data_IF_755151565016
#
_entry.id   IF_755151565016
#
_cell.length_a   1.000
_cell.length_b   1.000
_cell.length_c   1.000
_cell.angle_alpha   90.00
_cell.angle_beta   90.00
_cell.angle_gamma   90.00
#
_symmetry.space_group_name_H-M   'P 1'
#
loop_
_entity.id
_entity.type
_entity.pdbx_description
1 polymer ?
#
# COMPACT_ATOMS: atom_id res chain seq x y z
N UNK A 1 -44.69 -24.84 39.10
CA UNK A 1 -45.81 -25.29 37.83
C UNK A 1 -44.87 -26.02 36.79
N UNK A 2 -45.44 -27.03 36.72
CA UNK A 2 -44.83 -28.17 36.28
C UNK A 2 -44.44 -27.73 34.89
N UNK A 3 -43.24 -27.42 34.14
CA UNK A 3 -42.61 -27.22 32.77
C UNK A 3 -43.12 -28.36 32.06
N UNK A 4 -43.53 -28.25 31.05
CA UNK A 4 -43.58 -29.45 30.25
C UNK A 4 -42.65 -29.73 29.38
N UNK A 5 -42.00 -30.84 29.61
CA UNK A 5 -40.74 -31.39 29.31
C UNK A 5 -41.02 -31.46 27.36
N UNK A 6 -42.30 -31.77 26.70
CA UNK A 6 -42.48 -31.95 25.51
C UNK A 6 -42.63 -30.54 24.41
N UNK A 7 -42.27 -29.55 25.40
CA UNK A 7 -42.62 -28.15 24.65
C UNK A 7 -41.32 -27.91 24.01
N UNK A 8 -41.27 -27.76 23.04
CA UNK A 8 -40.18 -27.50 21.86
C UNK A 8 -39.84 -26.07 21.57
N UNK A 9 -40.84 -25.19 22.17
CA UNK A 9 -40.35 -23.55 21.68
C UNK A 9 -41.46 -23.16 20.50
N UNK A 10 -41.67 -22.20 20.06
CA UNK A 10 -42.20 -21.93 18.84
C UNK A 10 -41.54 -22.56 17.51
N UNK A 11 -42.17 -23.17 16.70
CA UNK A 11 -42.36 -24.10 15.91
C UNK A 11 -41.49 -23.12 14.36
N UNK A 12 -40.59 -23.62 13.97
CA UNK A 12 -39.60 -22.85 12.92
C UNK A 12 -39.28 -23.90 11.94
N UNK A 13 -39.91 -23.54 11.06
CA UNK A 13 -39.69 -24.20 9.66
C UNK A 13 -38.11 -24.46 9.12
N UNK A 14 -38.27 -25.82 8.56
CA UNK A 14 -36.92 -25.75 7.83
C UNK A 14 -36.80 -25.05 7.02
N UNK A 15 -35.37 -23.92 6.79
CA UNK A 15 -34.88 -23.79 5.73
C UNK A 15 -34.41 -24.08 4.55
N UNK A 16 -34.87 -24.83 3.59
CA UNK A 16 -34.44 -25.79 2.38
C UNK A 16 -33.72 -24.43 1.82
N UNK A 17 -32.84 -24.95 0.71
CA UNK A 17 -32.55 -24.58 -0.04
C UNK A 17 -33.40 -24.55 -1.23
N UNK A 18 -33.49 -23.25 -2.20
CA UNK A 18 -34.79 -23.28 -3.23
C UNK A 18 -34.16 -24.17 -4.51
N UNK A 19 -34.61 -25.22 -4.65
CA UNK A 19 -33.90 -25.83 -5.49
C UNK A 19 -33.83 -24.79 -7.26
N UNK A 20 -34.86 -24.20 -7.32
CA UNK A 20 -35.07 -23.56 -8.27
C UNK A 20 -34.14 -22.08 -8.17
N UNK A 21 -33.34 -21.83 -7.23
CA UNK A 21 -32.67 -20.61 -7.38
C UNK A 21 -31.55 -20.74 -8.33
N UNK A 22 -31.17 -19.56 -9.53
CA UNK A 22 -30.66 -19.23 -10.60
C UNK A 22 -29.44 -19.19 -10.19
N UNK A 23 -28.99 -18.75 -9.00
CA UNK A 23 -27.94 -17.70 -8.49
C UNK A 23 -28.45 -15.99 -8.42
N UNK A 24 -27.66 -15.25 -8.39
CA UNK A 24 -27.83 -13.69 -8.58
C UNK A 24 -28.02 -13.38 -9.63
N UNK A 25 -29.29 -12.76 -10.19
CA UNK A 25 -29.39 -12.53 -11.78
C UNK A 25 -28.18 -11.48 -12.16
N UNK A 26 -27.53 -11.76 -13.49
CA UNK A 26 -26.37 -10.75 -14.03
C UNK A 26 -27.43 -10.25 -14.93
N UNK A 27 -26.86 -8.62 -15.38
CA UNK A 27 -27.38 -8.39 -16.77
C UNK A 27 -26.44 -8.89 -17.87
N UNK A 28 -26.87 -9.03 -18.56
CA UNK A 28 -26.05 -9.74 -19.89
C UNK A 28 -25.60 -8.51 -20.60
N UNK A 29 -24.19 -8.67 -20.53
CA UNK A 29 -23.16 -8.23 -21.46
C UNK A 29 -23.82 -7.64 -22.67
N UNK A 30 -23.63 -6.54 -23.65
CA UNK A 30 -23.76 -6.32 -24.79
C UNK A 30 -23.12 -5.48 -25.16
N UNK A 31 -22.20 -5.75 -26.38
CA UNK A 31 -21.30 -5.13 -27.24
C UNK A 31 -21.71 -3.57 -27.02
N UNK A 32 -20.67 -3.03 -26.96
CA UNK A 32 -20.92 -0.99 -27.09
C UNK A 32 -20.71 -0.48 -28.26
N UNK A 33 -21.86 -0.35 -28.91
CA UNK A 33 -22.00 0.27 -30.29
C UNK A 33 -20.72 1.79 -30.68
N UNK A 34 -20.63 1.97 -29.56
CA UNK A 34 -19.78 3.67 -29.39
C UNK A 34 -18.35 2.97 -29.41
N UNK A 35 -17.94 1.63 -29.21
CA UNK A 35 -16.53 1.27 -28.57
C UNK A 35 -16.08 1.20 -30.51
N UNK A 36 -14.69 2.05 -30.28
CA UNK A 36 -13.71 1.98 -31.93
C UNK A 36 -12.49 2.02 -31.30
N UNK A 37 -11.33 1.21 -31.28
CA UNK A 37 -10.40 1.19 -31.06
C UNK A 37 -9.20 2.01 -31.50
N UNK A 38 -8.38 2.76 -31.16
CA UNK A 38 -7.48 3.63 -32.12
C UNK A 38 -6.06 3.26 -32.05
N UNK A 39 -5.39 3.32 -33.32
CA UNK A 39 -4.02 2.73 -33.10
C UNK A 39 -2.67 3.92 -32.53
N UNK A 40 -3.45 4.90 -32.68
CA UNK A 40 -2.92 6.18 -32.78
C UNK A 40 -2.54 6.70 -31.38
N UNK A 41 -3.27 6.58 -30.58
CA UNK A 41 -3.06 7.02 -28.59
C UNK A 41 -2.26 7.20 -28.35
N UNK A 42 -0.84 6.76 -28.87
CA UNK A 42 0.24 6.89 -28.03
C UNK A 42 0.59 8.19 -29.19
N UNK A 43 0.33 8.75 -29.78
CA UNK A 43 0.88 9.77 -30.99
C UNK A 43 0.56 11.36 -30.54
N UNK A 44 1.10 11.76 -30.16
CA UNK A 44 0.75 13.16 -30.21
C UNK A 44 2.01 14.23 -31.18
N UNK A 45 1.41 15.42 -31.74
CA UNK A 45 1.78 15.87 -32.70
C UNK A 45 3.27 17.12 -32.22
N UNK A 46 3.02 17.40 -31.03
CA UNK A 46 4.22 17.94 -30.33
C UNK A 46 4.15 17.86 -28.81
N UNK A 47 5.25 17.53 -28.65
CA UNK A 47 5.76 17.83 -27.22
C UNK A 47 6.70 19.15 -27.14
N UNK A 48 6.08 20.17 -26.18
CA UNK A 48 6.97 21.40 -25.96
C UNK A 48 7.39 21.91 -24.65
N UNK A 49 6.82 21.69 -23.65
CA UNK A 49 6.92 21.85 -22.14
C UNK A 49 6.64 20.67 -20.85
N UNK A 50 7.55 20.33 -20.04
CA UNK A 50 7.62 19.54 -19.20
C UNK A 50 6.78 20.23 -17.97
N UNK A 51 5.76 19.97 -17.39
CA UNK A 51 5.41 20.71 -16.10
C UNK A 51 5.58 19.73 -15.39
N UNK A 52 5.54 20.22 -13.68
CA UNK A 52 5.33 19.42 -12.38
C UNK A 52 4.32 19.96 -11.66
N UNK A 53 2.70 19.43 -11.73
CA UNK A 53 2.04 20.26 -10.76
C UNK A 53 1.46 18.83 -10.57
N UNK A 54 1.79 19.34 -8.98
CA UNK A 54 1.80 18.25 -7.45
C UNK A 54 0.91 18.61 -6.57
N UNK A 55 0.49 18.11 -5.95
CA UNK A 55 0.10 18.17 -4.17
C UNK A 55 0.51 17.73 -3.38
N UNK A 56 1.58 18.55 -2.40
CA UNK A 56 2.37 17.91 -1.03
C UNK A 56 1.45 18.60 0.07
N UNK A 57 1.00 17.32 1.29
CA UNK A 57 1.22 17.64 2.49
C UNK A 57 2.35 18.11 3.57
N UNK A 58 3.57 17.21 3.60
CA UNK A 58 4.87 17.45 3.48
C UNK A 58 5.52 17.27 2.68
N UNK A 59 6.88 18.82 2.66
CA UNK A 59 7.32 18.72 1.85
C UNK A 59 8.77 17.85 1.92
N UNK A 60 9.51 17.73 0.98
CA UNK A 60 10.95 17.06 0.83
C UNK A 60 11.13 16.44 -0.35
N UNK A 61 10.31 16.22 -1.22
CA UNK A 61 10.67 15.51 -2.44
C UNK A 61 11.08 15.90 -3.47
N UNK A 62 12.73 15.60 -4.11
CA UNK A 62 13.12 16.27 -4.89
C UNK A 62 13.31 15.25 -6.24
N UNK A 63 13.53 15.85 -7.47
CA UNK A 63 12.87 15.50 -8.51
C UNK A 63 14.56 16.03 -9.07
N UNK A 64 15.36 15.03 -9.94
CA UNK A 64 16.27 15.71 -10.54
C UNK A 64 16.33 14.12 -11.80
N UNK A 65 17.41 14.46 -12.91
CA UNK A 65 17.74 13.63 -13.91
C UNK A 65 16.53 12.90 -14.92
N UNK A 66 15.63 14.71 -15.63
CA UNK A 66 14.48 14.82 -16.73
C UNK A 66 15.38 13.94 -17.90
N UNK A 67 14.69 13.26 -18.40
CA UNK A 67 15.01 12.36 -19.80
C UNK A 67 13.81 12.81 -20.15
N UNK A 68 14.00 12.64 -21.78
CA UNK A 68 13.02 13.07 -22.77
C UNK A 68 14.06 12.24 -24.05
N UNK A 69 13.61 10.92 -24.76
CA UNK A 69 13.96 9.87 -25.58
C UNK A 69 13.41 9.23 -25.90
N UNK A 70 13.78 8.64 -27.46
CA UNK A 70 13.24 7.92 -28.60
C UNK A 70 13.99 6.87 -28.47
N UNK A 71 14.72 6.44 -27.75
CA UNK A 71 15.60 5.70 -27.94
C UNK A 71 16.00 4.93 -25.94
N UNK A 72 15.21 3.32 -26.15
CA UNK A 72 15.00 2.43 -24.92
C UNK A 72 16.50 2.11 -24.40
N UNK A 73 17.43 2.20 -25.31
CA UNK A 73 18.67 1.68 -24.73
C UNK A 73 19.56 3.07 -24.03
N UNK A 74 19.56 4.29 -24.92
CA UNK A 74 20.31 5.45 -24.34
C UNK A 74 19.80 5.60 -22.86
N UNK A 75 17.76 5.37 -22.92
CA UNK A 75 17.49 5.93 -21.73
C UNK A 75 17.98 4.51 -20.32
N UNK A 76 18.08 3.39 -20.85
CA UNK A 76 18.63 2.48 -19.68
C UNK A 76 20.16 3.10 -19.54
N UNK A 77 20.94 3.18 -20.33
CA UNK A 77 22.16 3.54 -19.92
C UNK A 77 22.34 4.98 -19.29
N UNK A 78 21.51 6.01 -19.22
CA UNK A 78 21.56 6.97 -19.12
C UNK A 78 20.89 6.98 -17.24
N UNK A 79 20.14 5.91 -17.13
CA UNK A 79 19.73 5.53 -15.86
C UNK A 79 20.41 4.96 -15.03
N UNK A 80 21.31 4.11 -15.70
CA UNK A 80 22.78 3.49 -14.66
C UNK A 80 23.73 4.39 -14.46
N UNK A 81 23.90 4.95 -15.53
CA UNK A 81 24.80 6.43 -15.24
C UNK A 81 24.45 7.57 -14.03
N UNK A 82 23.32 7.44 -13.87
CA UNK A 82 22.78 8.51 -12.98
C UNK A 82 22.34 7.69 -11.81
N UNK A 83 20.94 7.05 -11.82
CA UNK A 83 20.37 6.74 -10.50
C UNK A 83 21.47 5.63 -10.37
N UNK A 84 21.54 4.54 -11.19
CA UNK A 84 22.45 3.85 -10.88
C UNK A 84 23.72 3.94 -10.08
N UNK A 85 24.79 4.60 -10.20
CA UNK A 85 25.61 5.23 -9.40
C UNK A 85 25.35 6.11 -8.34
N UNK A 86 24.14 6.68 -8.13
CA UNK A 86 24.39 7.40 -6.44
C UNK A 86 23.40 6.64 -5.98
N UNK A 87 22.31 5.64 -6.03
CA UNK A 87 21.66 4.86 -4.94
C UNK A 87 22.18 4.18 -4.13
N UNK A 88 23.42 3.32 -4.62
CA UNK A 88 24.45 2.60 -3.01
C UNK A 88 25.18 3.25 -2.84
N UNK A 89 25.55 4.62 -2.70
CA UNK A 89 26.40 5.52 -1.94
C UNK A 89 25.44 6.69 -1.35
N UNK A 90 23.67 6.75 -1.55
CA UNK A 90 23.16 7.33 -1.10
C UNK A 90 22.14 6.78 0.28
N UNK A 91 22.07 5.32 -0.20
CA UNK A 91 21.88 4.36 0.90
C UNK A 91 22.51 3.86 2.17
N UNK A 92 23.43 4.13 1.37
CA UNK A 92 24.78 4.04 2.58
C UNK A 92 24.97 5.26 3.62
N UNK A 93 25.09 6.31 3.02
CA UNK A 93 25.22 7.49 4.07
C UNK A 93 23.64 7.75 4.81
N UNK A 94 22.83 7.15 4.03
CA UNK A 94 21.49 7.19 4.79
C UNK A 94 21.31 6.11 6.04
N UNK A 95 22.03 4.75 5.73
CA UNK A 95 21.64 3.70 6.63
C UNK A 95 22.84 4.59 8.07
N UNK A 96 23.74 5.38 7.65
CA UNK A 96 24.86 5.59 8.45
C UNK A 96 24.23 7.31 9.41
N UNK A 97 23.52 7.68 8.70
CA UNK A 97 22.91 9.03 9.39
C UNK A 97 21.88 8.42 10.41
N UNK A 98 20.80 6.90 10.31
CA UNK A 98 19.83 6.69 10.79
C UNK A 98 20.09 6.10 12.23
N UNK A 99 21.48 5.50 11.47
CA UNK A 99 22.17 4.62 12.85
C UNK A 99 22.75 6.08 13.86
N UNK A 100 23.23 6.85 13.52
CA UNK A 100 23.62 8.05 14.42
C UNK A 100 22.55 8.68 14.78
N UNK A 101 21.81 8.55 14.44
CA UNK A 101 20.26 9.58 14.81
C UNK A 101 19.49 8.68 16.11
N UNK A 102 19.40 7.19 15.65
CA UNK A 102 18.75 6.48 16.72
C UNK A 102 19.81 6.82 17.91
N UNK A 103 21.09 6.16 17.94
CA UNK A 103 22.15 5.97 19.18
C UNK A 103 22.26 7.79 19.99
N UNK A 104 21.79 8.54 19.20
CA UNK A 104 20.98 10.13 19.35
C UNK A 104 20.07 9.98 20.66
N UNK A 105 19.07 9.66 20.22
CA UNK A 105 17.41 9.42 20.26
C UNK A 105 17.80 8.56 21.65
N UNK A 106 18.28 7.45 21.73
CA UNK A 106 18.85 6.66 22.71
C UNK A 106 19.24 7.10 24.25
N UNK A 107 20.30 7.92 23.55
CA UNK A 107 21.13 8.76 24.85
C UNK A 107 19.90 9.85 25.14
N UNK A 108 19.66 10.40 24.06
CA UNK A 108 18.68 11.27 25.28
C UNK A 108 17.15 11.24 26.00
N UNK A 109 16.89 10.01 25.39
CA UNK A 109 15.78 9.27 25.82
C UNK A 109 16.28 8.74 27.48
N UNK A 110 17.87 8.14 27.54
CA UNK A 110 18.06 7.68 28.48
C UNK A 110 18.72 8.96 29.78
N UNK A 111 19.02 9.44 29.02
CA UNK A 111 19.18 11.09 29.93
C UNK A 111 17.62 11.73 30.44
N UNK A 112 16.74 11.79 29.84
CA UNK A 112 14.90 12.15 29.93
C UNK A 112 15.32 11.50 31.02
N UNK A 113 15.18 10.01 31.13
CA UNK A 113 14.68 8.58 31.92
C UNK A 113 15.68 9.05 33.33
N UNK A 114 16.54 9.47 33.21
CA UNK A 114 17.64 9.87 34.45
C UNK A 114 17.38 11.33 34.91
N UNK A 115 17.18 12.08 34.27
CA UNK A 115 16.40 13.68 34.80
C UNK A 115 15.16 13.73 35.08
N UNK A 116 13.93 13.23 34.97
CA UNK A 116 12.84 12.85 35.52
C UNK A 116 12.92 11.77 36.57
N UNK A 117 14.15 10.73 37.40
CA UNK A 117 14.21 10.04 38.31
C UNK A 117 12.87 9.01 38.52
N UNK A 118 13.03 7.83 38.17
CA UNK A 118 12.31 7.08 38.57
C UNK A 118 11.02 6.99 39.29
N UNK A 119 9.54 7.59 38.68
CA UNK A 119 8.42 7.23 39.03
C UNK A 119 8.19 6.10 38.11
N UNK A 120 7.90 4.71 39.16
CA UNK A 120 7.64 3.17 37.96
C UNK A 120 6.22 3.86 37.15
N UNK A 121 6.18 3.75 35.96
CA UNK A 121 4.98 3.21 35.59
C UNK A 121 4.40 2.18 35.69
N UNK A 122 3.51 2.49 36.78
CA UNK A 122 1.93 1.42 36.56
C UNK A 122 1.43 1.07 35.40
N UNK A 123 1.25 -0.02 35.14
CA UNK A 123 1.14 -0.28 33.84
C UNK A 123 -0.41 0.62 33.28
N UNK A 124 -0.46 1.21 32.38
CA UNK A 124 -1.27 1.64 31.27
C UNK A 124 -0.76 0.96 29.54
N UNK A 125 -1.90 0.33 29.11
CA UNK A 125 -2.15 -0.79 27.76
C UNK A 125 -1.38 -0.55 26.75
N UNK A 126 -0.78 -1.83 26.88
CA UNK A 126 -0.31 -2.42 25.14
C UNK A 126 -0.93 -2.01 23.98
N UNK A 127 -1.32 -0.91 23.33
CA UNK A 127 -1.67 -0.51 22.69
C UNK A 127 -1.26 -0.15 21.37
N UNK A 128 0.11 -0.42 21.51
CA UNK A 128 1.43 0.21 20.23
C UNK A 128 1.90 -1.46 19.05
N UNK A 129 1.65 -2.51 20.07
CA UNK A 129 2.21 -3.75 19.63
C UNK A 129 1.00 -4.01 18.19
N UNK A 130 -0.07 -3.64 18.77
CA UNK A 130 -1.39 -4.29 17.69
C UNK A 130 -1.08 -3.41 16.01
N UNK A 131 -0.60 -2.32 16.18
CA UNK A 131 -0.15 -1.29 14.64
C UNK A 131 1.02 -2.15 13.72
N UNK A 132 2.25 -2.13 14.51
CA UNK A 132 2.86 -3.26 14.18
C UNK A 132 2.67 -4.55 13.17
N UNK A 133 2.18 -5.12 13.56
CA UNK A 133 1.19 -6.37 13.40
C UNK A 133 0.13 -5.99 12.14
N UNK A 134 -0.30 -4.83 12.15
CA UNK A 134 -1.24 -4.65 11.19
C UNK A 134 -0.61 -4.11 9.48
N UNK A 135 0.60 -3.58 9.76
CA UNK A 135 1.08 -2.74 8.65
C UNK A 135 2.40 -4.25 7.69
N UNK A 136 2.44 -5.30 9.03
CA UNK A 136 3.31 -6.19 8.38
C UNK A 136 2.58 -7.63 7.45
N UNK A 137 1.23 -7.41 7.88
CA UNK A 137 0.27 -8.28 7.05
C UNK A 137 -0.40 -7.69 5.88
N UNK A 138 -0.74 -5.85 6.34
CA UNK A 138 -0.61 -5.37 4.66
C UNK A 138 0.36 -5.11 3.16
N UNK A 139 1.66 -5.18 3.82
CA UNK A 139 2.66 -5.91 3.61
C UNK A 139 2.99 -7.16 2.27
N UNK A 140 2.97 -7.88 3.12
CA UNK A 140 2.84 -9.36 2.23
C UNK A 140 1.55 -9.54 1.79
N UNK A 141 -0.09 -9.24 2.15
CA UNK A 141 -1.07 -9.78 1.14
C UNK A 141 -0.85 -9.14 -0.17
N UNK A 142 0.19 -7.86 -0.50
CA UNK A 142 0.57 -6.64 -1.76
C UNK A 142 0.90 -7.67 -2.28
N UNK A 143 2.31 -8.48 -1.89
CA UNK A 143 2.90 -9.38 -2.61
C UNK A 143 2.44 -10.83 -3.29
N UNK A 144 1.23 -11.52 -2.86
CA UNK A 144 0.57 -12.44 -2.93
C UNK A 144 -0.43 -12.28 -3.83
N UNK A 145 -0.93 -11.25 -4.32
CA UNK A 145 -1.77 -11.21 -5.50
C UNK A 145 -1.53 -11.93 -7.17
N UNK A 146 -2.62 -12.85 -7.13
CA UNK A 146 -1.91 -13.66 -8.73
C UNK A 146 -2.10 -12.75 -9.93
N UNK A 147 -0.83 -12.84 -10.38
CA UNK A 147 -0.52 -12.82 -11.37
C UNK A 147 -1.36 -13.14 -12.59
N UNK A 148 -2.46 -12.08 -12.99
CA UNK A 148 -3.26 -12.89 -14.23
C UNK A 148 -2.63 -12.10 -15.76
N UNK A 149 -1.51 -12.91 -15.95
CA UNK A 149 -1.79 -12.90 -17.30
C UNK A 149 -2.56 -13.49 -18.36
N UNK A 150 -2.79 -11.64 -18.40
CA UNK A 150 -4.31 -12.55 -19.74
C UNK A 150 -3.52 -11.51 -21.04
N UNK A 151 -3.43 -12.67 -22.32
CA UNK A 151 -2.82 -12.17 -23.26
C UNK A 151 -3.18 -11.53 -24.66
#
# INVERSE_FOLDING_TARGET
VIQNPDYKGEWKPRQIDNPNYKGKWIHPEIDNPEYTPDPNLYFYENFGVIGLDLWQVKSGTIFDNFLITDDEKFAEEFGNETWGATKDAEKKMKEQQDEDQRKKQEEEDKKKKEEEGEEEPEGEDNEEEEEEEEEKEEDEEETEGPLKDEL
#
